data_IF_215959394228
#
_entry.id   IF_215959394228
#
_cell.length_a   1.000
_cell.length_b   1.000
_cell.length_c   1.000
_cell.angle_alpha   90.00
_cell.angle_beta   90.00
_cell.angle_gamma   90.00
#
_symmetry.space_group_name_H-M   'P 1'
#
loop_
_entity.id
_entity.type
_entity.pdbx_description
1 polymer ?
#
# COMPACT_ATOMS: atom_id res chain seq x y z
N UNK A 1 -9.16 -10.75 33.41
CA UNK A 1 -8.75 -9.83 33.19
C UNK A 1 -7.33 -9.27 32.12
N UNK A 2 -6.43 -10.39 32.31
CA UNK A 2 -4.87 -10.67 31.32
C UNK A 2 -5.39 -10.56 30.15
N UNK A 3 -6.54 -11.50 29.53
CA UNK A 3 -6.73 -11.80 28.46
C UNK A 3 -7.32 -10.38 27.30
N UNK A 4 -8.01 -9.95 28.36
CA UNK A 4 -8.72 -8.76 27.71
C UNK A 4 -7.67 -7.48 27.75
N UNK A 5 -6.36 -7.03 28.23
CA UNK A 5 -5.47 -6.53 27.92
C UNK A 5 -4.78 -6.86 26.83
N UNK A 6 -4.09 -7.91 26.62
CA UNK A 6 -3.99 -8.66 25.52
C UNK A 6 -4.36 -8.11 24.48
N UNK A 7 -5.66 -8.80 24.20
CA UNK A 7 -6.55 -8.26 23.16
C UNK A 7 -6.94 -6.83 22.81
N UNK A 8 -7.13 -5.96 23.66
CA UNK A 8 -6.99 -4.76 23.26
C UNK A 8 -5.53 -3.80 22.82
N UNK A 9 -3.94 -4.86 23.09
CA UNK A 9 -2.78 -3.77 22.38
C UNK A 9 -3.04 -4.98 21.38
N UNK A 10 -2.83 -5.56 20.98
CA UNK A 10 -2.74 -6.46 19.61
C UNK A 10 -4.16 -5.49 18.45
N UNK A 11 -5.55 -5.82 19.06
CA UNK A 11 -5.94 -4.89 18.55
C UNK A 11 -5.72 -3.28 18.21
N UNK A 12 -5.28 -2.75 19.15
CA UNK A 12 -4.21 -1.35 18.78
C UNK A 12 -3.67 -1.30 17.83
N UNK A 13 -2.60 -2.59 18.25
CA UNK A 13 -1.42 -2.83 17.23
C UNK A 13 -2.14 -3.13 15.72
N UNK A 14 -2.95 -4.05 15.89
CA UNK A 14 -3.37 -3.86 14.55
C UNK A 14 -4.42 -3.08 13.98
N UNK A 15 -4.78 -2.17 14.61
CA UNK A 15 -5.51 -1.03 14.24
C UNK A 15 -4.70 0.25 14.51
N UNK A 16 -3.37 0.22 14.40
CA UNK A 16 -2.42 0.97 14.28
C UNK A 16 -1.91 0.67 12.63
N UNK A 17 -1.55 -0.63 12.72
CA UNK A 17 -1.87 -0.87 11.27
C UNK A 17 -2.94 -0.86 10.07
N UNK A 18 -4.20 -1.17 10.50
CA UNK A 18 -5.30 -0.89 9.59
C UNK A 18 -5.67 0.39 10.26
N UNK A 19 -5.32 1.13 10.95
CA UNK A 19 -6.03 2.70 10.86
C UNK A 19 -5.46 3.33 9.82
N UNK A 20 -4.05 3.04 9.80
CA UNK A 20 -3.70 3.39 8.09
C UNK A 20 -4.12 3.08 7.16
N UNK A 21 -4.76 1.47 7.25
CA UNK A 21 -5.79 0.90 6.33
C UNK A 21 -7.05 0.88 7.12
N UNK A 22 -7.78 2.54 7.38
CA UNK A 22 -9.04 2.30 7.34
C UNK A 22 -9.84 1.61 6.22
N UNK A 23 -10.88 0.80 6.10
CA UNK A 23 -11.59 0.92 4.54
C UNK A 23 -11.88 2.02 4.37
N UNK A 24 -11.58 1.97 2.94
CA UNK A 24 -11.41 3.35 2.11
C UNK A 24 -12.69 3.43 1.86
N UNK A 25 -13.45 3.72 2.86
CA UNK A 25 -15.08 4.68 3.25
C UNK A 25 -15.44 5.53 2.95
N UNK A 26 -14.00 6.50 3.17
CA UNK A 26 -14.35 7.97 3.07
C UNK A 26 -13.41 8.61 3.32
N UNK A 27 -11.95 8.03 3.20
CA UNK A 27 -10.97 8.00 4.36
C UNK A 27 -10.02 9.11 3.94
N UNK A 28 -9.62 9.20 2.78
CA UNK A 28 -8.15 10.40 1.87
C UNK A 28 -9.24 10.76 0.53
N UNK A 29 -9.34 12.54 0.64
CA UNK A 29 -9.94 12.91 -0.44
C UNK A 29 -9.31 12.48 -1.50
N UNK A 30 -10.31 12.10 -2.75
CA UNK A 30 -9.27 11.41 -4.30
C UNK A 30 -8.05 12.81 -4.18
N UNK A 31 -8.89 13.69 -4.55
CA UNK A 31 -7.56 14.60 -5.19
C UNK A 31 -6.10 14.72 -4.43
N UNK A 32 -6.52 14.81 -3.01
CA UNK A 32 -4.91 14.19 -2.34
C UNK A 32 -4.01 13.47 -2.65
N UNK A 33 -4.77 11.99 -2.80
CA UNK A 33 -4.11 10.91 -2.76
C UNK A 33 -3.81 11.07 -4.40
N UNK A 34 -4.23 11.98 -5.33
CA UNK A 34 -3.94 12.13 -6.66
C UNK A 34 -2.49 12.77 -7.15
N UNK A 35 -2.90 13.89 -6.30
CA UNK A 35 -1.90 14.89 -6.03
C UNK A 35 -0.18 14.44 -5.46
N UNK A 36 -0.28 13.36 -4.26
CA UNK A 36 0.78 12.53 -3.50
C UNK A 36 1.24 12.03 -4.43
N UNK A 37 0.67 11.23 -4.89
CA UNK A 37 0.97 10.11 -6.52
C UNK A 37 1.94 10.68 -7.31
N UNK A 38 1.14 11.65 -7.96
CA UNK A 38 1.86 12.95 -8.98
C UNK A 38 3.33 13.58 -8.62
N UNK A 39 3.44 13.96 -7.46
CA UNK A 39 4.60 14.12 -6.56
C UNK A 39 5.37 13.02 -6.52
N UNK A 40 4.83 11.73 -6.28
CA UNK A 40 6.21 10.62 -6.16
C UNK A 40 6.81 10.21 -7.74
N UNK A 41 6.21 10.59 -8.22
CA UNK A 41 6.48 9.99 -9.41
C UNK A 41 7.60 11.03 -9.89
N UNK A 42 7.29 12.57 -9.93
CA UNK A 42 8.23 13.78 -10.31
C UNK A 42 9.53 13.31 -8.94
N UNK A 43 9.14 12.94 -7.89
CA UNK A 43 10.54 12.52 -7.01
C UNK A 43 10.60 11.72 -7.00
N UNK A 44 10.61 10.34 -7.84
CA UNK A 44 11.63 9.28 -8.65
C UNK A 44 11.85 10.02 -10.16
N UNK A 45 11.49 10.32 -10.55
CA UNK A 45 12.03 11.16 -11.70
C UNK A 45 13.31 12.23 -11.02
N UNK A 46 13.48 12.90 -10.49
CA UNK A 46 14.62 13.55 -9.09
C UNK A 46 15.53 12.03 -8.65
N UNK A 47 15.58 11.04 -8.93
CA UNK A 47 16.62 9.72 -8.31
C UNK A 47 16.51 9.86 -6.71
N UNK A 48 15.22 10.30 -6.22
CA UNK A 48 15.38 10.22 -4.76
C UNK A 48 14.88 8.65 -4.42
N UNK A 49 15.44 8.02 -3.35
CA UNK A 49 15.14 6.62 -3.04
C UNK A 49 14.03 6.31 -2.42
N UNK A 50 13.53 5.12 -2.66
CA UNK A 50 11.65 4.83 -1.91
C UNK A 50 11.80 5.35 -0.54
N UNK A 51 12.56 5.17 0.22
CA UNK A 51 12.21 5.15 1.16
C UNK A 51 12.32 6.95 1.76
N UNK A 52 12.54 7.81 0.93
CA UNK A 52 12.58 8.92 1.05
C UNK A 52 11.33 9.24 0.13
N UNK A 53 10.90 8.95 -0.74
CA UNK A 53 9.54 8.95 -1.66
C UNK A 53 8.69 8.33 -1.19
N UNK A 54 8.26 7.39 0.39
CA UNK A 54 7.10 7.23 1.13
C UNK A 54 7.01 7.64 2.36
N UNK A 55 8.30 8.45 2.88
CA UNK A 55 8.33 9.86 3.74
C UNK A 55 7.59 10.79 2.82
N UNK A 56 8.02 11.49 1.94
CA UNK A 56 7.43 12.79 1.19
C UNK A 56 5.74 12.03 0.65
N UNK A 57 5.43 10.95 1.09
CA UNK A 57 4.43 10.75 0.66
C UNK A 57 3.01 10.97 1.01
N UNK A 58 4.03 10.07 2.52
CA UNK A 58 3.30 10.57 3.79
C UNK A 58 2.86 11.83 4.16
N UNK A 59 4.10 12.31 4.10
CA UNK A 59 4.38 14.03 4.27
C UNK A 59 2.82 14.73 3.65
N UNK A 60 2.89 14.68 1.94
CA UNK A 60 1.66 14.92 1.08
C UNK A 60 0.37 14.54 1.54
N UNK A 61 -0.01 13.86 2.15
CA UNK A 61 -1.00 13.36 3.05
C UNK A 61 -1.24 14.04 4.37
N UNK A 62 -0.33 13.59 4.76
CA UNK A 62 -0.58 14.55 6.02
C UNK A 62 -1.20 15.96 5.96
N UNK A 63 -0.52 17.18 4.78
CA UNK A 63 -0.49 18.30 4.36
C UNK A 63 -1.97 18.40 3.89
N UNK A 64 -2.24 17.42 3.02
CA UNK A 64 -3.70 17.66 2.66
C UNK A 64 -4.72 17.34 3.48
N UNK A 65 -4.47 16.49 4.39
CA UNK A 65 -5.42 16.33 5.65
C UNK A 65 -5.55 17.79 6.69
N UNK A 66 -4.65 18.93 6.57
CA UNK A 66 -4.74 20.05 7.32
C UNK A 66 -3.55 20.13 7.92
N UNK A 67 -2.76 19.53 8.11
CA UNK A 67 -1.58 19.90 9.27
C UNK A 67 -0.91 20.73 8.10
N UNK A 68 -0.17 21.67 9.04
CA UNK A 68 0.74 22.43 8.77
C UNK A 68 2.67 22.06 7.99
N UNK A 69 3.16 22.70 7.15
CA UNK A 69 4.05 21.94 6.86
C UNK A 69 5.44 20.95 7.93
N UNK A 70 5.19 21.38 8.65
CA UNK A 70 6.28 21.06 9.82
C UNK A 70 5.59 19.98 10.22
N UNK A 71 4.41 20.09 10.61
CA UNK A 71 3.54 18.81 11.48
C UNK A 71 3.37 17.71 10.08
N UNK A 72 3.06 18.18 9.27
CA UNK A 72 3.16 16.96 8.23
C UNK A 72 4.42 15.96 7.77
N UNK A 73 5.43 17.10 7.74
CA UNK A 73 6.95 16.23 7.48
C UNK A 73 7.12 15.08 9.18
N UNK A 74 6.82 15.72 10.63
CA UNK A 74 6.96 14.60 11.20
C UNK A 74 5.87 13.28 11.43
N UNK A 75 4.55 14.06 10.75
CA UNK A 75 3.86 12.97 11.02
C UNK A 75 4.20 11.99 9.70
N UNK A 76 4.33 12.45 8.43
CA UNK A 76 4.78 11.97 7.41
C UNK A 76 5.72 10.83 7.71
N UNK A 77 6.78 11.06 8.99
CA UNK A 77 8.14 9.98 8.67
C UNK A 77 7.37 9.07 10.22
N UNK A 78 6.89 9.57 10.87
CA UNK A 78 6.19 8.44 12.03
C UNK A 78 5.83 7.68 11.30
N UNK A 79 4.63 7.75 10.35
CA UNK A 79 3.64 6.75 9.82
C UNK A 79 4.25 5.84 9.00
N UNK A 80 5.43 6.13 8.58
CA UNK A 80 6.47 5.40 7.45
C UNK A 80 6.88 4.55 8.48
N UNK A 81 7.32 5.04 9.43
CA UNK A 81 8.03 3.82 10.82
C UNK A 81 7.37 2.86 10.83
N UNK A 82 6.07 3.55 11.49
CA UNK A 82 4.95 2.34 12.14
C UNK A 82 4.68 1.28 11.12
N UNK A 83 4.85 1.45 10.19
CA UNK A 83 4.56 0.61 8.66
C UNK A 83 5.32 -0.25 8.82
N UNK A 84 6.72 0.25 8.68
CA UNK A 84 7.99 -0.40 9.04
C UNK A 84 8.33 -1.07 10.03
N UNK A 85 7.84 -0.40 11.56
CA UNK A 85 8.03 -1.44 12.43
C UNK A 85 7.10 -2.41 12.60
N UNK A 86 5.68 -2.22 12.02
CA UNK A 86 4.61 -3.13 12.01
C UNK A 86 5.13 -4.43 10.95
N UNK A 87 5.51 -4.58 9.79
CA UNK A 87 6.15 -4.77 8.82
C UNK A 87 7.06 -6.04 9.44
N UNK A 88 7.88 -5.27 10.36
CA UNK A 88 9.46 -6.11 10.87
C UNK A 88 8.76 -7.22 11.68
N UNK A 89 7.61 -6.63 13.11
CA UNK A 89 7.07 -7.62 14.15
C UNK A 89 6.30 -8.48 13.44
N UNK A 90 5.68 -8.51 12.82
CA UNK A 90 4.83 -9.36 11.67
C UNK A 90 5.50 -10.37 10.88
N UNK A 91 6.45 -10.19 10.21
CA UNK A 91 7.58 -10.66 9.59
C UNK A 91 8.65 -11.74 10.51
N UNK A 92 8.44 -11.99 11.82
CA UNK A 92 9.38 -12.25 13.19
C UNK A 92 10.64 -11.70 12.86
N UNK A 93 10.79 -10.58 12.59
CA UNK A 93 12.00 -9.45 12.34
C UNK A 93 12.57 -8.87 13.68
N UNK A 94 11.58 -8.46 14.30
CA UNK A 94 11.59 -7.58 15.43
C UNK A 94 10.59 -8.11 16.56
N UNK A 95 11.43 -8.40 17.60
CA UNK A 95 11.14 -8.75 19.10
C UNK A 95 9.92 -7.28 19.07
N UNK A 96 8.55 -8.47 20.12
CA UNK A 96 7.45 -7.92 20.63
C UNK A 96 7.57 -6.37 21.20
N UNK A 97 8.98 -6.59 22.02
CA UNK A 97 9.28 -5.40 23.33
C UNK A 97 9.61 -4.13 22.69
N UNK A 98 10.42 -4.43 21.38
CA UNK A 98 11.11 -3.83 20.47
C UNK A 98 10.24 -2.66 19.68
N UNK A 99 9.26 -3.36 18.87
CA UNK A 99 8.10 -3.10 18.59
C UNK A 99 7.29 -2.00 19.20
N UNK A 100 7.30 -2.53 20.47
CA UNK A 100 5.80 -1.71 21.49
C UNK A 100 6.75 -0.18 22.06
N UNK A 101 8.50 -0.83 21.99
CA UNK A 101 9.31 0.71 22.84
C UNK A 101 9.68 1.72 21.36
N UNK A 102 9.57 1.14 19.95
CA UNK A 102 9.51 2.03 19.17
C UNK A 102 8.37 2.92 18.89
N UNK A 103 7.11 2.27 18.90
CA UNK A 103 5.90 2.83 18.20
C UNK A 103 5.48 3.91 19.86
N UNK A 104 5.85 3.60 21.32
CA UNK A 104 5.60 4.26 21.82
C UNK A 104 7.11 5.82 22.20
N UNK A 105 8.18 5.74 21.33
CA UNK A 105 9.19 6.19 21.14
C UNK A 105 8.59 7.36 19.98
N UNK A 106 7.71 6.64 19.21
CA UNK A 106 7.60 7.73 18.02
C UNK A 106 6.32 8.29 18.53
N UNK A 107 5.70 7.88 18.67
CA UNK A 107 3.79 8.09 19.58
C UNK A 107 4.34 9.30 20.36
N UNK A 108 5.54 9.41 21.49
CA UNK A 108 6.38 10.44 22.36
C UNK A 108 6.53 11.55 21.44
N UNK A 109 7.69 11.33 20.76
CA UNK A 109 8.23 12.58 20.02
C UNK A 109 7.16 13.36 19.07
N UNK A 110 5.65 12.45 18.21
CA UNK A 110 4.93 13.04 17.49
C UNK A 110 4.07 14.10 18.40
N UNK A 111 3.98 13.29 19.63
CA UNK A 111 2.73 14.09 20.92
C UNK A 111 3.93 15.66 20.90
N UNK A 112 5.00 15.74 21.54
CA UNK A 112 6.05 16.33 21.81
C UNK A 112 5.80 17.47 20.82
N UNK A 113 6.19 17.19 19.60
CA UNK A 113 6.19 18.15 17.98
C UNK A 113 4.72 19.05 17.93
N UNK A 114 3.50 18.33 18.75
CA UNK A 114 2.12 19.10 18.47
C UNK A 114 1.95 20.50 19.91
N UNK A 115 2.96 19.86 20.62
CA UNK A 115 2.83 20.62 21.89
C UNK A 115 4.38 22.13 21.76
N UNK A 116 5.13 21.29 21.22
CA UNK A 116 6.12 22.33 20.96
C UNK A 116 6.24 23.06 19.32
N UNK A 117 5.79 23.81 18.93
CA UNK A 117 5.92 24.03 17.42
C UNK A 117 7.77 24.62 17.01
N UNK A 118 8.35 24.66 17.94
CA UNK A 118 9.73 24.88 17.89
C UNK A 118 10.38 23.63 17.55
N UNK A 119 9.99 22.08 17.89
CA UNK A 119 10.47 21.18 17.37
C UNK A 119 9.99 20.73 16.41
N UNK A 120 8.51 21.07 16.10
CA UNK A 120 8.52 21.16 14.32
C UNK A 120 8.92 21.45 13.52
N UNK A 121 9.32 22.78 13.65
CA UNK A 121 10.02 23.61 12.93
C UNK A 121 11.46 23.11 12.90
N UNK A 122 11.67 23.33 14.09
CA UNK A 122 13.51 22.62 13.80
C UNK A 122 13.77 21.61 12.59
N UNK A 123 12.64 20.13 13.14
CA UNK A 123 12.42 18.58 12.31
C UNK A 123 12.59 19.51 10.68
N UNK A 124 11.79 20.37 10.42
CA UNK A 124 12.09 20.79 8.98
C UNK A 124 13.68 20.72 8.54
N UNK A 125 14.44 21.02 9.36
CA UNK A 125 15.69 21.32 8.83
C UNK A 125 16.74 19.69 8.76
N UNK A 126 15.89 19.17 9.43
CA UNK A 126 16.76 17.73 9.00
C UNK A 126 16.38 16.87 10.76
N UNK A 127 16.78 15.92 10.52
CA UNK A 127 16.96 14.33 11.00
C UNK A 127 18.00 13.56 10.86
N UNK A 128 19.07 13.50 11.23
CA UNK A 128 19.84 12.61 10.13
C UNK A 128 19.82 11.32 10.09
N UNK A 129 19.69 10.91 11.45
CA UNK A 129 19.62 9.38 12.00
C UNK A 129 18.03 8.75 12.08
N UNK A 130 17.30 9.45 12.03
CA UNK A 130 15.85 9.03 11.65
C UNK A 130 15.40 8.66 12.56
N UNK A 131 15.92 9.18 14.03
CA UNK A 131 15.22 8.67 15.81
C UNK A 131 14.21 9.85 15.70
N UNK A 132 13.72 10.78 14.99
CA UNK A 132 12.32 11.41 15.16
C UNK A 132 12.86 12.79 15.85
N UNK A 133 14.43 13.08 16.25
CA UNK A 133 14.72 14.25 16.85
C UNK A 133 15.55 14.98 16.13
N UNK A 134 14.96 16.84 16.14
CA UNK A 134 15.52 17.35 15.49
C UNK A 134 17.25 17.53 15.12
N UNK A 135 18.28 17.68 14.49
CA UNK A 135 19.51 17.61 14.72
C UNK A 135 20.03 18.96 15.66
N UNK A 136 18.66 19.90 15.81
CA UNK A 136 19.67 21.20 17.03
C UNK A 136 19.00 20.66 17.81
N UNK A 137 18.18 19.77 18.51
CA UNK A 137 18.14 19.73 19.84
C UNK A 137 18.38 17.93 20.29
N UNK A 138 18.93 16.99 19.12
CA UNK A 138 19.51 15.70 19.35
C UNK A 138 21.00 15.84 19.90
N UNK A 139 21.25 15.77 21.29
CA UNK A 139 22.57 15.28 21.96
C UNK A 139 23.12 14.46 21.61
N UNK A 140 22.50 13.06 21.05
CA UNK A 140 23.13 11.64 20.47
C UNK A 140 23.15 10.87 19.41
N UNK A 141 23.72 12.28 18.21
CA UNK A 141 23.83 11.41 17.18
C UNK A 141 24.28 10.91 16.58
N UNK A 142 23.67 10.08 15.73
CA UNK A 142 23.97 8.86 15.06
C UNK A 142 23.33 7.83 15.49
N UNK A 143 22.68 7.39 16.33
CA UNK A 143 21.72 6.78 16.85
C UNK A 143 21.20 5.43 16.01
N UNK A 144 21.98 3.93 16.07
CA UNK A 144 21.44 3.05 15.00
C UNK A 144 20.41 2.53 14.78
N UNK A 145 19.92 2.71 13.67
CA UNK A 145 18.34 2.40 13.02
C UNK A 145 17.65 1.32 13.90
N UNK A 146 16.53 1.23 14.46
CA UNK A 146 15.56 0.71 15.30
C UNK A 146 16.29 0.77 16.85
N UNK A 147 16.91 1.27 17.44
CA UNK A 147 16.97 2.14 18.63
C UNK A 147 15.81 2.90 18.99
N UNK A 148 15.16 2.28 20.42
CA UNK A 148 14.33 3.61 21.08
C UNK A 148 15.29 4.62 21.15
N UNK A 149 14.88 5.89 21.37
CA UNK A 149 15.66 6.62 22.09
C UNK A 149 14.74 7.72 22.99
N UNK A 150 15.48 9.02 23.91
CA UNK A 150 14.76 9.77 24.60
C UNK A 150 14.01 10.44 23.67
N UNK A 151 13.84 12.04 24.65
CA UNK A 151 13.75 13.02 23.66
C UNK A 151 14.51 14.04 23.57
N UNK A 152 15.86 13.27 23.41
CA UNK A 152 17.26 13.83 23.43
C UNK A 152 17.95 13.64 21.78
N UNK A 153 17.48 12.55 21.65
CA UNK A 153 17.93 11.26 20.47
C UNK A 153 18.83 10.17 21.39
N UNK A 154 19.13 10.26 22.73
CA UNK A 154 19.95 9.00 23.31
C UNK A 154 19.30 7.99 23.26
N UNK A 155 19.92 6.76 23.53
CA UNK A 155 19.41 5.31 23.42
C UNK A 155 18.58 4.97 24.75
N UNK A 156 17.68 4.87 25.00
CA UNK A 156 17.02 4.24 26.49
C UNK A 156 17.72 3.54 27.35
N UNK A 157 18.07 3.87 28.53
CA UNK A 157 18.41 2.67 29.12
C UNK A 157 17.88 1.96 30.38
N UNK A 158 18.04 1.07 30.65
CA UNK A 158 17.19 -0.43 30.38
C UNK A 158 16.53 -1.57 30.39
N UNK A 159 15.37 -2.17 30.67
CA UNK A 159 15.46 -3.49 30.02
C UNK A 159 13.99 -2.65 29.20
N UNK A 160 13.52 -3.19 28.09
CA UNK A 160 12.38 -3.14 26.76
C UNK A 160 11.34 -2.94 27.80
N UNK A 161 10.22 -2.30 27.48
CA UNK A 161 8.95 -2.42 28.21
C UNK A 161 8.48 -3.66 27.74
N UNK A 162 7.55 -4.68 28.47
CA UNK A 162 6.91 -5.42 28.58
C UNK A 162 5.92 -5.75 27.64
N UNK A 163 5.49 -6.68 26.99
CA UNK A 163 4.79 -6.94 25.54
C UNK A 163 4.54 -8.40 25.16
N UNK A 164 3.44 -8.39 24.40
CA UNK A 164 2.79 -9.79 24.28
C UNK A 164 4.36 -10.96 24.07
N UNK A 165 3.67 -11.95 23.99
CA UNK A 165 4.85 -13.14 23.45
C UNK A 165 4.65 -13.11 22.32
N UNK A 166 5.80 -13.37 21.67
CA UNK A 166 6.06 -14.19 20.11
C UNK A 166 4.12 -14.74 19.81
N UNK A 167 4.36 -15.89 20.18
CA UNK A 167 3.11 -16.64 20.21
C UNK A 167 1.90 -16.49 20.22
N UNK A 168 1.84 -15.49 20.92
CA UNK A 168 0.02 -14.55 21.25
C UNK A 168 0.37 -13.83 20.14
N UNK A 169 1.37 -13.16 19.31
CA UNK A 169 1.40 -12.12 18.22
C UNK A 169 0.92 -13.13 17.24
N UNK A 170 1.64 -14.31 17.26
CA UNK A 170 1.05 -15.05 15.91
C UNK A 170 0.19 -15.64 15.75
N UNK A 171 -0.74 -15.91 16.87
CA UNK A 171 -1.88 -16.74 17.34
C UNK A 171 -3.11 -15.31 16.97
N UNK A 172 -2.64 -14.08 17.07
CA UNK A 172 -3.52 -13.12 16.60
C UNK A 172 -3.71 -13.12 14.78
N UNK A 173 -2.32 -13.07 15.20
CA UNK A 173 -1.90 -12.84 13.16
C UNK A 173 -2.52 -13.21 12.35
N UNK A 174 -2.75 -14.66 12.73
CA UNK A 174 -3.67 -16.11 11.81
C UNK A 174 -4.70 -15.39 12.23
N UNK A 175 -5.25 -15.15 13.15
CA UNK A 175 -6.98 -14.96 13.28
C UNK A 175 -7.21 -13.95 12.29
N UNK A 176 -6.66 -12.99 12.56
CA UNK A 176 -6.94 -11.70 11.63
C UNK A 176 -6.51 -12.15 9.86
N UNK A 177 -6.01 -13.53 9.65
CA UNK A 177 -5.47 -13.57 8.14
C UNK A 177 -4.62 -12.95 7.80
N UNK A 178 -3.46 -12.15 8.25
CA UNK A 178 -2.30 -11.21 8.39
C UNK A 178 -1.58 -12.08 7.29
N UNK A 179 -1.15 -12.45 5.96
CA UNK A 179 -0.64 -13.38 5.52
C UNK A 179 0.86 -12.57 5.26
N UNK A 180 2.04 -12.80 6.22
CA UNK A 180 3.52 -12.91 5.78
C UNK A 180 3.95 -14.01 5.50
N UNK A 181 5.54 -14.14 4.93
CA UNK A 181 6.08 -15.09 4.29
C UNK A 181 7.67 -14.94 5.23
N UNK A 182 8.16 -15.41 5.95
CA UNK A 182 9.63 -15.40 6.16
C UNK A 182 10.77 -15.21 4.80
N UNK A 183 10.13 -15.99 3.66
CA UNK A 183 10.74 -16.57 2.71
C UNK A 183 10.68 -15.02 1.82
N UNK A 184 9.76 -13.97 2.26
CA UNK A 184 10.00 -12.32 1.73
C UNK A 184 10.85 -11.72 2.59
N UNK A 185 11.53 -12.17 3.25
CA UNK A 185 12.42 -11.30 4.15
C UNK A 185 13.54 -10.85 3.20
N UNK A 186 13.98 -9.27 3.68
CA UNK A 186 14.99 -8.61 2.96
C UNK A 186 14.38 -8.70 1.15
N UNK A 187 13.46 -9.17 0.77
CA UNK A 187 12.92 -9.43 -0.74
C UNK A 187 13.21 -7.69 -1.03
N UNK A 188 13.58 -7.94 -2.38
CA UNK A 188 13.37 -6.21 -2.83
C UNK A 188 12.59 -5.84 -3.10
N UNK A 189 12.04 -4.69 -3.01
CA UNK A 189 10.45 -4.27 -3.78
C UNK A 189 10.18 -5.10 -5.06
N UNK A 190 8.93 -5.76 -5.25
CA UNK A 190 8.74 -6.22 -6.28
C UNK A 190 8.56 -5.59 -7.77
N UNK A 191 9.33 -5.98 -8.40
CA UNK A 191 9.24 -5.87 -10.27
C UNK A 191 8.13 -5.13 -10.48
N UNK A 192 7.66 -3.67 -11.36
CA UNK A 192 6.63 -2.98 -11.64
C UNK A 192 6.25 -3.51 -12.63
N UNK A 193 5.09 -4.55 -12.26
CA UNK A 193 4.41 -5.39 -13.73
C UNK A 193 3.92 -4.46 -14.55
N UNK A 194 3.32 -5.04 -15.85
CA UNK A 194 3.21 -3.80 -17.03
C UNK A 194 1.91 -4.75 -16.91
N UNK A 195 0.32 -3.96 -17.37
CA UNK A 195 -1.08 -4.26 -17.89
C UNK A 195 -0.71 -4.83 -19.66
N UNK A 196 -0.44 -6.00 -19.58
CA UNK A 196 -0.73 -6.37 -21.16
C UNK A 196 -2.05 -6.19 -21.78
N UNK A 197 -2.90 -6.86 -21.05
CA UNK A 197 -4.45 -6.22 -21.98
C UNK A 197 -5.75 -7.35 -20.67
N UNK A 198 -7.05 -6.68 -21.12
CA UNK A 198 -8.07 -7.47 -20.73
C UNK A 198 -8.97 -7.44 -21.58
N UNK A 199 -9.47 -9.32 -21.34
CA UNK A 199 -10.15 -9.26 -22.63
C UNK A 199 -11.23 -10.17 -22.79
N UNK A 200 -12.12 -10.53 -23.21
CA UNK A 200 -12.77 -11.84 -23.16
C UNK A 200 -12.42 -13.22 -24.12
N UNK A 201 -12.39 -13.78 -23.18
CA UNK A 201 -11.51 -15.48 -23.95
C UNK A 201 -12.49 -15.45 -25.19
N UNK A 202 -13.93 -15.59 -25.11
CA UNK A 202 -14.62 -15.87 -26.37
C UNK A 202 -15.88 -15.05 -26.22
N UNK A 203 -16.52 -15.11 -27.77
CA UNK A 203 -17.22 -14.31 -28.06
C UNK A 203 -18.48 -14.56 -27.13
N UNK A 204 -18.71 -15.20 -26.78
CA UNK A 204 -19.99 -15.83 -25.52
C UNK A 204 -19.85 -14.92 -24.34
N UNK A 205 -18.78 -14.34 -24.34
CA UNK A 205 -18.65 -13.60 -22.69
C UNK A 205 -18.42 -14.56 -21.50
N UNK A 206 -17.70 -15.46 -21.34
CA UNK A 206 -18.02 -16.35 -20.82
C UNK A 206 -17.15 -16.07 -19.38
N UNK A 207 -15.82 -15.69 -19.99
CA UNK A 207 -14.49 -15.24 -19.16
C UNK A 207 -13.89 -14.52 -19.96
N UNK A 208 -13.60 -13.48 -18.71
CA UNK A 208 -12.95 -12.07 -18.69
C UNK A 208 -11.37 -12.44 -18.24
N UNK A 209 -10.31 -12.28 -19.53
CA UNK A 209 -8.78 -12.67 -18.98
C UNK A 209 -8.05 -11.60 -19.00
N UNK A 210 -7.51 -11.61 -18.18
CA UNK A 210 -6.47 -10.26 -17.33
C UNK A 210 -5.29 -10.43 -17.66
N UNK A 211 -4.45 -10.08 -18.05
CA UNK A 211 -2.80 -10.59 -18.83
C UNK A 211 -1.56 -9.30 -18.16
N UNK A 212 -0.71 -9.26 -17.45
CA UNK A 212 0.36 -9.17 -17.25
C UNK A 212 2.08 -9.41 -16.99
N UNK A 213 2.90 -9.00 -17.34
CA UNK A 213 4.06 -8.97 -17.01
C UNK A 213 4.53 -9.84 -15.94
N UNK A 214 4.80 -10.80 -15.74
CA UNK A 214 5.36 -11.72 -14.29
C UNK A 214 6.55 -10.64 -13.73
N UNK A 215 6.39 -10.65 -12.33
CA UNK A 215 7.25 -10.64 -11.53
C UNK A 215 8.19 -11.29 -11.13
N UNK A 216 9.47 -11.17 -11.28
CA UNK A 216 10.74 -11.75 -10.75
C UNK A 216 12.09 -11.89 -10.41
N UNK A 217 11.55 -11.26 -9.59
CA UNK A 217 13.06 -10.51 -8.62
C UNK A 217 12.57 -11.10 -7.27
N UNK A 218 11.47 -11.79 -6.93
CA UNK A 218 11.03 -12.24 -5.59
C UNK A 218 11.90 -13.78 -5.41
N UNK A 219 12.43 -13.85 -3.74
CA UNK A 219 12.82 -14.59 -3.47
C UNK A 219 12.02 -16.22 -3.63
N UNK A 220 12.57 -17.28 -4.01
CA UNK A 220 11.96 -18.69 -4.01
C UNK A 220 10.79 -19.06 -2.80
N UNK A 221 9.46 -19.41 -2.53
CA UNK A 221 8.61 -18.78 -1.64
C UNK A 221 8.25 -17.84 -1.00
N UNK A 222 9.00 -16.54 -1.92
CA UNK A 222 7.66 -15.25 -1.38
C UNK A 222 6.42 -15.59 -2.13
N UNK A 223 5.58 -15.22 -1.93
CA UNK A 223 4.29 -15.27 -2.72
C UNK A 223 3.83 -13.47 -3.27
N UNK A 224 3.57 -13.59 -4.33
CA UNK A 224 3.16 -12.76 -4.73
C UNK A 224 1.95 -12.22 -5.39
N UNK A 225 1.07 -11.25 -4.90
CA UNK A 225 -0.10 -10.68 -4.89
C UNK A 225 -0.08 -10.01 -6.61
N UNK A 226 -0.90 -9.69 -7.06
CA UNK A 226 -1.16 -9.09 -8.37
C UNK A 226 -2.66 -8.11 -7.61
N UNK A 227 -2.64 -6.60 -8.01
CA UNK A 227 -3.71 -5.71 -7.59
C UNK A 227 -3.54 -4.92 -8.96
N UNK A 228 -4.69 -5.32 -9.41
CA UNK A 228 -5.40 -4.59 -10.73
C UNK A 228 -6.71 -3.61 -10.02
N UNK A 229 -6.06 -2.54 -10.46
CA UNK A 229 -7.42 -1.26 -10.53
C UNK A 229 -7.74 -1.35 -12.25
N UNK A 230 -8.80 -1.48 -12.50
CA UNK A 230 -10.02 -1.39 -13.61
C UNK A 230 -10.33 -0.37 -13.69
N UNK A 231 -10.46 0.77 -14.46
CA UNK A 231 -11.37 2.09 -14.49
C UNK A 231 -12.60 1.35 -15.85
N UNK A 232 -13.86 2.54 -15.56
CA UNK A 232 -14.58 2.37 -16.69
C UNK A 232 -15.28 3.64 -17.26
N UNK A 233 -15.39 4.11 -18.23
CA UNK A 233 -16.20 4.87 -19.06
C UNK A 233 -16.78 4.69 -19.95
N UNK A 234 -17.68 5.81 -19.96
CA UNK A 234 -18.90 5.66 -21.42
C UNK A 234 -20.21 4.31 -21.23
N UNK A 235 -20.37 4.46 -20.26
CA UNK A 235 -21.64 3.55 -19.81
C UNK A 235 -22.67 3.85 -20.66
N UNK A 236 -23.08 2.25 -20.94
CA UNK A 236 -23.90 2.16 -22.10
C UNK A 236 -25.87 2.92 -21.65
N UNK A 237 -25.83 3.20 -20.05
CA UNK A 237 -27.06 3.56 -19.76
C UNK A 237 -26.85 4.80 -19.16
N UNK A 238 -27.57 5.74 -18.69
CA UNK A 238 -27.55 6.90 -18.41
C UNK A 238 -28.01 6.83 -16.80
N UNK A 239 -28.30 5.62 -16.94
CA UNK A 239 -28.37 5.72 -15.06
C UNK A 239 -27.05 5.26 -14.51
N UNK A 240 -26.08 4.57 -14.89
CA UNK A 240 -24.91 4.33 -14.25
C UNK A 240 -24.01 5.69 -14.30
N UNK A 241 -22.97 5.70 -13.48
CA UNK A 241 -22.18 6.59 -12.97
C UNK A 241 -21.27 6.82 -14.15
N UNK A 242 -21.02 7.80 -14.91
CA UNK A 242 -20.00 8.42 -16.04
C UNK A 242 -18.09 7.63 -15.78
N UNK A 243 -18.45 7.39 -14.92
CA UNK A 243 -16.77 6.89 -14.43
C UNK A 243 -17.28 6.02 -12.82
N UNK A 244 -16.70 4.61 -13.03
CA UNK A 244 -16.60 3.60 -12.26
C UNK A 244 -15.07 2.97 -12.16
N UNK A 245 -14.97 2.39 -11.13
CA UNK A 245 -13.97 1.70 -10.89
C UNK A 245 -13.78 0.35 -9.82
N UNK A 246 -13.24 -1.03 -10.28
CA UNK A 246 -13.04 -2.17 -9.40
C UNK A 246 -11.15 -2.31 -9.26
N UNK A 247 -11.57 -2.53 -7.74
CA UNK A 247 -9.65 -3.15 -7.28
C UNK A 247 -9.80 -4.38 -7.30
N UNK A 248 -8.94 -5.55 -7.30
CA UNK A 248 -9.08 -6.64 -7.77
C UNK A 248 -7.36 -7.22 -6.91
N UNK A 249 -7.47 -8.44 -6.34
CA UNK A 249 -6.11 -9.06 -5.97
C UNK A 249 -6.26 -10.64 -6.58
N UNK A 250 -5.28 -10.71 -7.37
CA UNK A 250 -4.97 -12.40 -7.61
C UNK A 250 -3.97 -12.37 -6.95
N UNK A 251 -3.20 -13.78 -6.30
CA UNK A 251 -2.07 -14.85 -6.03
C UNK A 251 -1.54 -15.29 -7.33
N UNK A 252 0.43 -14.79 -7.51
CA UNK A 252 0.75 -15.37 -8.74
C UNK A 252 0.41 -16.81 -8.86
N UNK A 253 -0.09 -18.08 -7.68
CA UNK A 253 -0.61 -19.23 -8.28
C UNK A 253 -1.95 -19.63 -8.89
N UNK A 254 -2.53 -18.02 -8.73
CA UNK A 254 -3.74 -18.52 -9.55
C UNK A 254 -3.72 -17.80 -11.13
N UNK A 255 -2.34 -17.72 -11.34
CA UNK A 255 -1.75 -18.10 -13.39
C UNK A 255 -2.47 -19.04 -13.77
N UNK A 256 -3.26 -19.22 -14.71
CA UNK A 256 -3.80 -19.90 -15.46
C UNK A 256 -2.88 -20.32 -17.04
N UNK A 257 -1.69 -19.61 -17.08
CA UNK A 257 -0.78 -19.61 -18.46
C UNK A 257 0.18 -20.26 -17.59
N UNK A 258 0.15 -21.93 -18.69
CA UNK A 258 1.18 -22.85 -18.59
C UNK A 258 1.98 -22.78 -19.71
N UNK A 259 1.60 -22.05 -20.53
CA UNK A 259 2.62 -21.63 -21.45
C UNK A 259 4.00 -20.94 -21.04
N UNK A 260 4.87 -21.46 -21.88
CA UNK A 260 6.28 -20.64 -22.29
C UNK A 260 6.27 -19.55 -22.98
N UNK A 261 6.37 -17.94 -22.54
CA UNK A 261 6.48 -17.46 -23.73
C UNK A 261 7.38 -16.51 -23.72
N UNK A 262 7.87 -15.97 -24.48
CA UNK A 262 9.01 -14.82 -24.95
C UNK A 262 9.14 -13.95 -23.84
N UNK A 263 8.30 -13.41 -23.12
CA UNK A 263 8.17 -12.70 -22.33
C UNK A 263 7.29 -13.25 -21.15
N UNK A 264 8.05 -13.25 -20.39
CA UNK A 264 6.99 -14.19 -18.93
C UNK A 264 5.81 -12.83 -18.81
N UNK A 265 4.31 -13.70 -18.59
CA UNK A 265 3.45 -13.16 -18.25
C UNK A 265 2.63 -14.24 -17.25
N UNK A 266 1.77 -13.19 -16.54
CA UNK A 266 0.89 -14.31 -15.43
C UNK A 266 -0.67 -14.08 -16.36
N UNK A 267 -1.30 -14.63 -16.18
CA UNK A 267 -2.84 -14.77 -17.06
C UNK A 267 -3.93 -14.97 -16.08
N UNK A 268 -4.98 -14.12 -15.06
CA UNK A 268 -6.04 -14.29 -14.64
C UNK A 268 -7.08 -14.24 -15.36
N UNK A 269 -7.85 -15.57 -14.75
CA UNK A 269 -9.44 -15.51 -15.30
C UNK A 269 -10.51 -14.91 -14.34
N UNK A 270 -11.31 -14.28 -14.43
CA UNK A 270 -12.42 -13.78 -14.09
C UNK A 270 -14.11 -14.77 -15.03
N UNK A 271 -14.86 -14.76 -13.99
CA UNK A 271 -16.17 -16.05 -14.84
C UNK A 271 -17.68 -15.08 -13.98
N UNK A 272 -18.61 -15.50 -14.96
CA UNK A 272 -19.64 -15.05 -14.59
C UNK A 272 -20.28 -15.55 -12.54
N UNK A 273 -19.55 -16.72 -12.42
CA UNK A 273 -19.89 -17.47 -11.13
C UNK A 273 -19.19 -17.12 -10.24
N UNK A 274 -17.74 -15.78 -10.18
CA UNK A 274 -17.30 -15.43 -9.31
C UNK A 274 -18.16 -14.36 -8.19
N UNK A 275 -17.35 -14.14 -7.41
CA UNK A 275 -18.49 -13.00 -6.48
C UNK A 275 -17.21 -11.94 -6.18
N UNK A 276 -18.16 -11.28 -5.38
CA UNK A 276 -17.37 -9.44 -4.61
C UNK A 276 -17.02 -8.71 -6.00
N UNK A 277 -15.81 -8.38 -5.98
CA UNK A 277 -14.94 -7.73 -7.01
C UNK A 277 -15.37 -8.18 -7.97
N UNK A 278 -14.57 -9.52 -8.27
CA UNK A 278 -14.37 -10.33 -9.75
C UNK A 278 -15.79 -10.59 -10.43
N UNK A 279 -16.81 -10.53 -9.25
CA UNK A 279 -18.06 -10.79 -10.36
C UNK A 279 -18.41 -9.66 -10.94
N UNK A 280 -18.27 -8.08 -10.01
CA UNK A 280 -18.54 -6.91 -10.48
C UNK A 280 -17.58 -6.27 -11.49
N UNK A 281 -16.28 -6.35 -11.87
CA UNK A 281 -15.34 -6.39 -12.68
C UNK A 281 -16.09 -6.92 -14.06
N UNK A 282 -16.57 -7.71 -13.48
CA UNK A 282 -17.09 -8.95 -15.12
C UNK A 282 -18.16 -8.37 -15.47
N UNK A 283 -19.40 -7.91 -14.48
CA UNK A 283 -20.59 -7.53 -14.82
C UNK A 283 -20.00 -6.02 -15.30
N UNK A 284 -19.24 -5.26 -14.70
CA UNK A 284 -19.01 -3.83 -15.15
C UNK A 284 -18.47 -3.69 -17.18
N UNK A 285 -18.14 -5.16 -17.41
CA UNK A 285 -17.30 -4.89 -18.56
C UNK A 285 -18.37 -5.38 -19.85
N UNK A 286 -19.75 -5.17 -19.12
CA UNK A 286 -20.94 -5.34 -20.25
C UNK A 286 -21.91 -4.06 -20.11
N UNK A 287 -21.44 -3.23 -19.55
CA UNK A 287 -22.23 -2.04 -19.77
C UNK A 287 -21.41 -0.48 -19.60
N UNK A 288 -20.40 -0.82 -20.03
CA UNK A 288 -18.98 0.23 -20.40
C UNK A 288 -18.60 0.02 -21.50
N UNK A 289 -18.50 1.14 -22.67
CA UNK A 289 -17.65 0.59 -23.79
C UNK A 289 -16.35 0.87 -23.62
N UNK A 290 -15.37 1.77 -22.52
CA UNK A 290 -14.21 1.63 -22.51
C UNK A 290 -13.87 1.29 -20.97
N UNK A 291 -12.86 0.76 -20.93
CA UNK A 291 -12.09 0.44 -19.67
C UNK A 291 -10.71 1.09 -19.96
N UNK A 292 -9.91 1.08 -18.96
CA UNK A 292 -8.65 1.02 -18.30
C UNK A 292 -8.49 0.57 -17.20
N UNK A 293 -6.57 -0.15 -17.57
CA UNK A 293 -6.26 -1.13 -16.23
C UNK A 293 -4.57 -0.87 -16.21
N UNK A 294 -4.84 -0.72 -14.65
CA UNK A 294 -3.31 -1.11 -14.05
C UNK A 294 -3.07 -1.82 -13.16
N UNK A 295 -1.55 -2.06 -12.78
CA UNK A 295 -1.59 -3.28 -11.89
C UNK A 295 -0.24 -2.86 -11.21
N UNK A 296 -0.37 -3.26 -9.96
CA UNK A 296 0.94 -3.22 -9.37
C UNK A 296 1.32 -5.09 -8.54
N UNK A 297 2.90 -5.40 -8.14
CA UNK A 297 2.60 -5.98 -7.59
C UNK A 297 2.70 -6.34 -5.83
N UNK A 298 2.53 -7.14 -5.00
CA UNK A 298 2.35 -6.97 -3.59
C UNK A 298 3.19 -8.13 -3.43
N UNK A 299 3.91 -8.45 -2.70
CA UNK A 299 4.39 -9.35 -1.95
C UNK A 299 3.85 -9.87 -0.95
N UNK A 300 3.86 -10.94 -0.49
CA UNK A 300 3.41 -11.68 1.22
C UNK A 300 3.69 -10.51 2.60
N UNK A 301 4.94 -10.25 2.47
CA UNK A 301 5.35 -9.46 3.58
C UNK A 301 4.75 -7.92 3.16
N UNK A 302 3.62 -7.49 2.51
CA UNK A 302 3.22 -6.26 2.08
C UNK A 302 4.27 -4.78 1.43
N UNK A 303 4.82 -5.32 0.30
CA UNK A 303 6.44 -4.53 0.15
C UNK A 303 5.65 -4.32 -1.35
N UNK A 304 4.95 -3.30 -1.95
CA UNK A 304 4.39 -3.03 -3.31
C UNK A 304 5.56 -2.35 -3.95
N UNK A 305 5.35 -2.25 -5.43
CA UNK A 305 5.57 -2.11 -6.28
C UNK A 305 4.63 -0.59 -6.90
N UNK A 306 5.46 0.06 -7.66
CA UNK A 306 4.76 1.32 -7.81
C UNK A 306 3.53 0.84 -9.22
N UNK A 307 2.56 1.52 -9.35
CA UNK A 307 1.37 1.28 -10.03
C UNK A 307 1.90 1.07 -11.21
N UNK A 308 1.75 0.36 -12.44
CA UNK A 308 1.91 0.89 -14.12
C UNK A 308 0.93 1.76 -14.38
N UNK A 309 1.61 2.03 -15.71
CA UNK A 309 1.16 2.88 -16.59
C UNK A 309 -0.72 2.52 -16.87
N UNK A 310 -1.42 3.12 -16.87
CA UNK A 310 -2.55 2.84 -17.33
C UNK A 310 -2.96 2.92 -18.53
N UNK A 311 -3.15 1.21 -19.21
CA UNK A 311 -3.61 0.35 -20.57
C UNK A 311 -5.19 0.80 -20.89
N UNK A 312 -5.57 1.63 -21.69
CA UNK A 312 -6.90 2.11 -21.90
C UNK A 312 -6.78 1.06 -23.40
N UNK A 313 -8.46 0.71 -23.30
CA UNK A 313 -9.11 -0.19 -24.07
C UNK A 313 -10.31 0.32 -24.54
N UNK A 314 -10.59 1.04 -25.47
CA UNK A 314 -12.11 0.89 -26.39
C UNK A 314 -12.87 -0.54 -26.39
N UNK A 315 -13.97 -0.67 -26.08
CA UNK A 315 -14.59 -1.87 -26.65
C UNK A 315 -15.32 -1.52 -27.61
N UNK A 316 -15.01 -1.57 -28.33
CA UNK A 316 -15.65 -1.09 -29.84
C UNK A 316 -16.95 -2.04 -29.45
N UNK A 317 -18.27 -1.91 -28.74
CA UNK A 317 -19.51 -2.61 -28.58
C UNK A 317 -19.90 -2.93 -30.40
N UNK A 318 -19.57 -4.53 -30.35
CA UNK A 318 -20.09 -4.63 -32.01
C UNK A 318 -21.64 -3.36 -32.20
N UNK A 319 -21.43 -2.16 -33.16
CA UNK A 319 -22.36 -1.01 -33.12
C UNK A 319 -23.29 -2.13 -33.62
N UNK A 320 -24.24 -2.26 -33.16
CA UNK A 320 -26.09 -1.85 -33.89
C UNK A 320 -25.18 -0.81 -35.21
N UNK A 321 -25.43 -0.95 -36.50
CA UNK A 321 -24.99 -0.15 -37.46
C UNK A 321 -25.81 1.22 -36.64
N UNK A 322 -24.54 2.33 -36.49
CA UNK A 322 -25.27 3.48 -36.03
C UNK A 322 -25.68 4.27 -37.77
N UNK A 323 -26.95 4.51 -38.39
CA UNK A 323 -27.21 5.27 -39.03
C UNK A 323 -26.42 6.35 -39.16
N UNK A 324 -25.66 6.90 -39.92
CA UNK A 324 -25.65 8.49 -39.90
C UNK A 324 -26.18 9.63 -39.61
N UNK A 325 -26.81 9.67 -38.59
CA UNK A 325 -27.58 10.93 -38.53
C UNK A 325 -27.22 11.16 -36.74
N UNK A 326 -26.70 12.82 -36.48
CA UNK A 326 -26.70 13.07 -35.12
C UNK A 326 -25.73 12.07 -34.38
N UNK A 327 -24.10 12.48 -34.46
CA UNK A 327 -23.10 12.74 -33.54
C UNK A 327 -22.48 14.01 -33.57
N UNK A 328 -22.90 15.14 -33.30
CA UNK A 328 -22.06 16.07 -32.97
C UNK A 328 -23.16 17.12 -31.48
#
# INVERSE_FOLDING_TARGET
>A
MKILKTIILIAASVLAVNAQVRPMGDGMPKPCYTAANNSANQWKAQGKSPAEIEKLFQTALAKCSGADSAMAAIAGTANVDYARFGRAMLSDNMPTNLYLALVKDRSRKLRLSRQDTTWALAFLQGDTDGDLVPNSKDSCAGTPDLTPTDDHGCTLPGPLPPAPSAQSVKKAKSGLGVLTSPACDGAPVPEQPLALSAHYESPALTSLVIKTTRVTNQPAGCLVFYEFQVRFWFPTSPALPSVDAVELLFRNSENVDMVAHAIPQDVFRTTAADIGSRKRLFDLTKVYAARGIRVRAVNANGISSAWSEEKKTLVLSEAKPCTIVSCY
#
